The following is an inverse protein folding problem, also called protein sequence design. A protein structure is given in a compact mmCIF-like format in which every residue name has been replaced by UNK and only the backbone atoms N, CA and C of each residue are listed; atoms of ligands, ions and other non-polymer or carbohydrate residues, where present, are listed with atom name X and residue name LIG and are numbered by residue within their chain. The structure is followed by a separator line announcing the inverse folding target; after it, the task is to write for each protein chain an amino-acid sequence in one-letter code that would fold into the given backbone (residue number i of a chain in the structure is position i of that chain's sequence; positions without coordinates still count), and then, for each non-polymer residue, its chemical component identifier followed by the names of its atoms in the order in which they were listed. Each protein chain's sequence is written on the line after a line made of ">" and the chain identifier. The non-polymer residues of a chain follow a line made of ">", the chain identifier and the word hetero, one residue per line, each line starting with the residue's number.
data_IF_712741188386
#
_entry.id   IF_712741188386
#
_cell.length_a   1.000
_cell.length_b   1.000
_cell.length_c   1.000
_cell.angle_alpha   90.00
_cell.angle_beta   90.00
_cell.angle_gamma   90.00
#
_symmetry.space_group_name_H-M   'P 1'
#
loop_
_entity.id
_entity.type
_entity.pdbx_description
1 polymer ?
#
# COMPACT_ATOMS: atom_id res chain seq x y z
N UNK A 1 -65.35 -49.97 -23.41
CA UNK A 1 -63.89 -50.25 -22.51
C UNK A 1 -62.95 -49.42 -22.80
N UNK A 2 -62.67 -48.51 -22.40
CA UNK A 2 -61.71 -47.49 -22.17
C UNK A 2 -61.76 -45.64 -21.47
N UNK A 3 -61.62 -46.42 -19.85
CA UNK A 3 -60.70 -45.87 -19.30
C UNK A 3 -60.40 -44.18 -19.18
N UNK A 4 -61.48 -43.68 -18.32
CA UNK A 4 -61.12 -41.92 -17.37
C UNK A 4 -59.15 -42.09 -16.60
N UNK A 5 -58.75 -40.89 -17.42
CA UNK A 5 -57.62 -40.54 -16.94
C UNK A 5 -58.03 -39.30 -16.20
N UNK A 6 -57.35 -39.63 -15.03
CA UNK A 6 -57.97 -38.90 -13.87
C UNK A 6 -56.65 -38.16 -13.49
N UNK A 7 -56.39 -36.78 -14.32
CA UNK A 7 -55.48 -35.68 -14.36
C UNK A 7 -55.52 -34.89 -13.04
N UNK A 8 -54.89 -35.08 -12.05
CA UNK A 8 -54.56 -34.65 -10.78
C UNK A 8 -53.61 -33.06 -11.02
N UNK A 9 -54.42 -32.14 -11.46
CA UNK A 9 -53.27 -30.66 -11.36
C UNK A 9 -52.80 -30.78 -9.74
N UNK A 10 -51.27 -30.57 -9.54
CA UNK A 10 -50.87 -30.33 -8.77
C UNK A 10 -50.61 -28.96 -9.26
N UNK A 11 -51.20 -27.84 -8.13
CA UNK A 11 -51.10 -26.71 -8.16
C UNK A 11 -49.34 -26.21 -7.90
N UNK A 12 -48.31 -26.13 -8.35
CA UNK A 12 -47.32 -25.50 -8.56
C UNK A 12 -47.53 -23.53 -8.22
N UNK A 13 -47.62 -23.65 -6.59
CA UNK A 13 -47.64 -22.48 -6.27
C UNK A 13 -46.42 -21.99 -6.45
N UNK A 14 -46.14 -21.13 -7.63
CA UNK A 14 -45.16 -20.20 -8.13
C UNK A 14 -45.05 -19.12 -7.40
N UNK A 15 -44.52 -19.17 -5.99
CA UNK A 15 -44.63 -18.22 -5.37
C UNK A 15 -43.32 -17.40 -5.73
N UNK A 16 -43.69 -16.39 -6.69
CA UNK A 16 -43.16 -15.01 -6.90
C UNK A 16 -42.34 -14.84 -6.15
N UNK A 17 -40.33 -15.62 -6.17
CA UNK A 17 -39.78 -14.97 -5.40
C UNK A 17 -39.57 -13.15 -5.89
N UNK A 18 -39.63 -12.28 -4.73
CA UNK A 18 -40.02 -11.14 -5.09
C UNK A 18 -37.99 -10.80 -5.94
N UNK A 19 -37.67 -10.65 -6.71
CA UNK A 19 -36.84 -10.21 -7.26
C UNK A 19 -36.22 -8.57 -6.68
N UNK A 20 -35.13 -8.72 -6.23
CA UNK A 20 -34.32 -7.89 -5.25
C UNK A 20 -34.42 -6.62 -6.55
N UNK A 21 -34.31 -5.77 -6.41
CA UNK A 21 -34.16 -4.47 -7.41
C UNK A 21 -32.87 -3.68 -6.94
N UNK A 22 -32.47 -2.69 -8.32
CA UNK A 22 -31.48 -2.02 -7.83
C UNK A 22 -31.75 -0.72 -6.83
N UNK A 23 -32.82 -0.66 -7.02
CA UNK A 23 -33.37 0.39 -5.39
C UNK A 23 -33.54 -0.28 -4.24
N UNK A 24 -33.78 -1.67 -4.42
CA UNK A 24 -33.66 -2.21 -2.74
C UNK A 24 -32.16 -2.50 -2.64
N UNK A 25 -31.17 -2.43 -3.16
CA UNK A 25 -29.76 -2.10 -2.60
C UNK A 25 -29.71 -1.17 -2.33
N UNK A 26 -30.10 -0.17 -3.29
CA UNK A 26 -29.38 1.43 -3.00
C UNK A 26 -29.73 1.76 -2.00
N UNK A 27 -31.33 1.59 -1.15
CA UNK A 27 -31.68 1.52 0.04
C UNK A 27 -31.08 1.32 1.37
N UNK A 28 -30.56 -0.45 1.40
CA UNK A 28 -30.01 -1.31 1.77
C UNK A 28 -28.36 -0.44 2.30
N UNK A 29 -28.01 -0.15 1.01
CA UNK A 29 -26.41 0.40 1.09
C UNK A 29 -26.66 2.14 1.75
N UNK A 30 -27.70 2.42 1.37
CA UNK A 30 -27.94 4.19 2.25
C UNK A 30 -28.24 3.86 3.51
N UNK A 31 -28.74 3.11 4.03
CA UNK A 31 -28.82 2.96 5.75
C UNK A 31 -27.19 2.12 6.03
N UNK A 32 -27.06 1.88 5.76
CA UNK A 32 -25.42 0.74 6.22
C UNK A 32 -24.48 2.25 6.03
N UNK A 33 -24.56 3.11 5.12
CA UNK A 33 -23.16 4.37 4.93
C UNK A 33 -23.95 5.42 5.99
N UNK A 34 -25.05 5.66 6.60
CA UNK A 34 -25.80 6.26 7.28
C UNK A 34 -25.82 5.96 8.63
N UNK A 35 -24.92 4.62 8.67
CA UNK A 35 -25.12 3.84 10.11
C UNK A 35 -26.17 3.57 10.91
N UNK A 36 -27.46 3.10 10.21
CA UNK A 36 -28.76 3.07 10.64
C UNK A 36 -28.69 1.48 10.44
N UNK A 37 -28.23 1.01 11.72
CA UNK A 37 -28.06 -0.64 11.71
C UNK A 37 -29.46 -1.33 11.29
N UNK A 38 -30.12 -0.80 12.09
CA UNK A 38 -31.63 -1.44 12.54
C UNK A 38 -32.21 -1.57 10.84
N UNK A 39 -32.42 -0.27 9.97
CA UNK A 39 -32.89 -0.76 8.69
C UNK A 39 -31.95 -0.83 7.77
N UNK A 40 -30.48 -1.29 7.94
CA UNK A 40 -29.31 -1.53 7.27
C UNK A 40 -29.83 -3.57 7.45
N UNK A 41 -29.81 -3.58 8.68
CA UNK A 41 -29.93 -5.47 8.94
C UNK A 41 -31.43 -6.23 8.36
N UNK A 42 -32.24 -4.91 8.54
CA UNK A 42 -33.41 -5.29 7.94
C UNK A 42 -33.31 -5.22 6.20
N UNK A 43 -32.80 -4.30 5.70
CA UNK A 43 -33.00 -4.54 4.24
C UNK A 43 -32.18 -5.39 3.75
N UNK A 44 -30.29 -5.71 4.14
CA UNK A 44 -29.63 -6.82 3.95
C UNK A 44 -30.01 -8.02 4.04
N UNK A 45 -31.14 -8.31 5.13
CA UNK A 45 -31.72 -9.88 5.56
C UNK A 45 -32.38 -10.01 4.11
N UNK A 46 -33.57 -9.00 3.58
CA UNK A 46 -34.01 -9.07 2.55
C UNK A 46 -33.30 -9.56 1.67
N UNK A 47 -32.48 -9.12 1.42
CA UNK A 47 -31.06 -9.24 -0.16
C UNK A 47 -30.49 -11.03 0.46
N UNK A 48 -30.19 -11.04 1.47
CA UNK A 48 -29.31 -12.02 1.66
C UNK A 48 -30.54 -13.48 1.98
N UNK A 49 -31.51 -13.17 1.87
CA UNK A 49 -32.25 -14.45 1.56
C UNK A 49 -32.97 -14.80 0.05
N UNK A 50 -33.44 -13.45 -0.36
CA UNK A 50 -33.68 -13.98 -1.81
C UNK A 50 -32.40 -13.97 -2.58
N UNK A 51 -31.29 -13.44 -2.21
CA UNK A 51 -30.00 -13.89 -2.82
C UNK A 51 -28.54 -14.99 -1.95
N UNK A 52 -28.68 -16.67 -2.40
CA UNK A 52 -28.24 -17.52 -1.46
C UNK A 52 -26.75 -17.39 -1.43
N UNK A 53 -26.43 -17.04 -2.42
CA UNK A 53 -24.63 -16.95 -3.13
C UNK A 53 -23.96 -15.24 -3.02
N UNK A 54 -25.51 -14.54 -2.46
CA UNK A 54 -24.34 -13.08 -1.96
C UNK A 54 -23.79 -13.03 -0.68
N UNK A 55 -22.53 -13.18 -0.89
CA UNK A 55 -21.86 -13.43 0.11
C UNK A 55 -21.58 -11.47 0.67
N UNK A 56 -21.46 -10.78 -0.74
CA UNK A 56 -21.51 -9.19 0.42
C UNK A 56 -22.73 -8.81 0.70
N UNK A 57 -23.82 -9.26 0.60
CA UNK A 57 -24.94 -8.58 1.51
C UNK A 57 -25.05 -9.38 2.59
N UNK A 58 -24.77 -10.50 2.93
CA UNK A 58 -24.33 -11.26 4.36
C UNK A 58 -23.87 -10.67 4.95
N UNK A 59 -22.40 -10.08 4.68
CA UNK A 59 -21.08 -9.44 5.17
C UNK A 59 -21.67 -8.19 5.64
N UNK A 60 -22.61 -7.22 4.85
CA UNK A 60 -23.15 -6.52 5.16
C UNK A 60 -24.22 -6.76 6.32
N UNK A 61 -24.97 -7.16 6.03
CA UNK A 61 -25.49 -7.82 7.29
C UNK A 61 -25.11 -8.44 8.44
N UNK A 62 -23.66 -9.09 8.50
CA UNK A 62 -22.97 -9.16 9.75
C UNK A 62 -22.42 -8.41 10.75
N UNK A 63 -21.81 -7.11 9.29
CA UNK A 63 -21.51 -6.17 10.33
C UNK A 63 -22.08 -5.22 10.68
N UNK A 64 -23.67 -4.88 10.26
CA UNK A 64 -24.65 -4.39 10.42
C UNK A 64 -25.03 -4.79 12.13
N UNK A 65 -25.17 -6.23 12.25
CA UNK A 65 -25.25 -6.93 13.53
C UNK A 65 -24.43 -6.53 14.15
N UNK A 66 -23.13 -6.60 13.74
CA UNK A 66 -22.14 -5.98 14.92
C UNK A 66 -21.79 -4.65 15.23
N UNK A 67 -22.22 -3.78 14.57
CA UNK A 67 -21.89 -2.55 14.95
C UNK A 67 -23.48 -2.09 15.58
N UNK A 68 -24.29 -3.06 16.23
CA UNK A 68 -25.70 -3.38 16.93
C UNK A 68 -25.52 -3.89 18.08
N UNK A 69 -24.40 -4.18 18.29
CA UNK A 69 -23.97 -5.01 19.54
C UNK A 69 -24.15 -6.37 19.42
N UNK A 70 -24.99 -6.57 18.46
CA UNK A 70 -25.32 -7.94 18.43
C UNK A 70 -24.51 -9.16 17.63
N UNK A 71 -23.37 -9.23 18.32
CA UNK A 71 -22.17 -9.73 17.89
C UNK A 71 -22.48 -11.44 17.92
N UNK A 72 -23.45 -12.06 18.39
CA UNK A 72 -23.11 -13.18 17.83
C UNK A 72 -24.33 -13.80 16.46
N UNK A 73 -25.35 -12.83 16.11
CA UNK A 73 -25.88 -13.09 14.93
C UNK A 73 -24.76 -12.42 14.06
N UNK A 74 -24.08 -11.92 14.11
CA UNK A 74 -22.42 -11.13 13.59
C UNK A 74 -22.03 -12.20 13.04
N UNK A 75 -21.46 -12.98 13.99
CA UNK A 75 -20.71 -14.59 13.90
C UNK A 75 -21.23 -15.50 12.73
N UNK A 76 -23.05 -15.68 12.91
CA UNK A 76 -23.23 -16.37 12.25
C UNK A 76 -23.18 -16.18 10.40
N UNK A 77 -23.83 -15.24 10.38
CA UNK A 77 -23.69 -14.00 9.09
C UNK A 77 -22.43 -14.25 8.40
N UNK A 78 -21.72 -13.72 9.26
CA UNK A 78 -19.96 -13.27 8.61
C UNK A 78 -19.44 -14.99 8.44
N UNK A 79 -19.58 -15.89 9.42
CA UNK A 79 -19.41 -17.25 8.74
C UNK A 79 -19.99 -18.08 7.84
N UNK A 80 -21.64 -17.93 6.97
CA UNK A 80 -22.33 -17.58 6.15
C UNK A 80 -21.30 -17.20 5.04
N UNK A 81 -21.29 -15.91 5.22
CA UNK A 81 -20.37 -15.62 4.00
C UNK A 81 -19.51 -15.78 3.59
N UNK A 82 -18.52 -15.64 4.57
CA UNK A 82 -16.74 -16.81 4.27
C UNK A 82 -17.47 -18.18 3.74
N UNK A 83 -18.50 -19.11 4.23
CA UNK A 83 -18.78 -20.06 3.36
C UNK A 83 -19.00 -20.27 1.93
N UNK A 84 -19.31 -19.22 1.74
CA UNK A 84 -19.66 -19.19 0.23
C UNK A 84 -18.99 -17.98 -0.62
N UNK A 85 -17.93 -17.29 -0.15
CA UNK A 85 -16.98 -16.39 -0.78
C UNK A 85 -16.18 -16.65 -0.05
N UNK A 86 -14.55 -16.65 -0.91
CA UNK A 86 -13.43 -16.40 -0.21
C UNK A 86 -13.35 -14.69 -0.21
N UNK A 87 -13.25 -14.17 0.79
CA UNK A 87 -13.58 -12.72 0.95
C UNK A 87 -12.86 -12.26 1.86
N UNK A 88 -11.56 -11.30 1.57
CA UNK A 88 -11.04 -11.00 3.31
C UNK A 88 -11.67 -9.99 3.93
N UNK A 89 -12.57 -9.62 3.54
CA UNK A 89 -12.86 -8.41 4.31
C UNK A 89 -14.33 -9.19 5.19
N UNK A 90 -14.86 -10.47 4.75
CA UNK A 90 -15.99 -11.21 5.65
C UNK A 90 -14.93 -11.57 6.45
N UNK A 91 -13.73 -12.25 6.19
CA UNK A 91 -12.86 -12.81 7.38
C UNK A 91 -12.61 -12.00 7.94
N UNK A 92 -12.29 -11.24 8.14
CA UNK A 92 -11.51 -9.72 8.69
C UNK A 92 -12.64 -9.45 9.71
N UNK A 93 -13.98 -9.02 9.69
CA UNK A 93 -15.29 -8.76 10.41
C UNK A 93 -15.73 -10.47 11.08
N UNK A 94 -15.26 -11.33 10.64
CA UNK A 94 -15.48 -12.56 11.52
C UNK A 94 -14.30 -12.54 12.79
N UNK A 95 -13.61 -12.28 12.21
CA UNK A 95 -12.20 -12.16 13.67
C UNK A 95 -13.11 -11.07 14.79
N UNK A 96 -13.27 -9.64 14.00
CA UNK A 96 -14.12 -8.81 15.15
C UNK A 96 -14.91 -9.34 15.93
N UNK A 97 -16.06 -9.94 14.94
CA UNK A 97 -16.96 -10.49 15.89
C UNK A 97 -16.65 -11.20 16.92
N UNK A 98 -15.51 -12.46 16.64
CA UNK A 98 -14.90 -13.48 17.69
C UNK A 98 -13.85 -12.49 18.89
N UNK A 99 -13.73 -11.15 18.56
CA UNK A 99 -13.33 -10.51 19.81
C UNK A 99 -14.23 -10.58 20.21
N UNK A 100 -15.23 -9.43 19.78
CA UNK A 100 -16.89 -8.94 20.75
C UNK A 100 -17.39 -9.96 21.49
N UNK A 101 -17.71 -11.54 21.60
CA UNK A 101 -17.92 -12.50 21.72
C UNK A 101 -16.56 -13.32 22.88
N UNK A 102 -15.83 -12.78 22.92
CA UNK A 102 -14.98 -12.75 23.92
C UNK A 102 -14.23 -14.75 24.10
N UNK A 103 -13.69 -14.13 21.97
CA UNK A 103 -13.08 -15.60 21.91
C UNK A 103 -11.77 -15.05 21.17
N UNK A 104 -11.01 -14.93 21.67
CA UNK A 104 -10.13 -14.17 21.08
C UNK A 104 -8.80 -15.12 20.02
N UNK A 105 -8.51 -16.20 20.30
CA UNK A 105 -7.87 -17.74 19.23
C UNK A 105 -8.64 -17.51 18.23
N UNK A 106 -10.15 -17.56 18.12
CA UNK A 106 -10.75 -17.92 16.78
C UNK A 106 -10.88 -16.17 16.22
N UNK A 107 -10.67 -15.19 16.77
CA UNK A 107 -10.60 -13.65 16.52
C UNK A 107 -9.41 -13.40 15.77
N UNK A 108 -8.12 -13.98 16.21
CA UNK A 108 -6.84 -13.96 15.54
C UNK A 108 -6.81 -15.03 14.01
N UNK A 109 -7.12 -16.43 14.64
CA UNK A 109 -6.90 -17.39 13.35
C UNK A 109 -8.16 -16.51 12.48
N UNK A 110 -8.81 -15.80 12.16
CA UNK A 110 -10.19 -15.33 11.25
C UNK A 110 -8.81 -13.92 10.48
N UNK A 111 -8.62 -13.35 11.46
CA UNK A 111 -7.75 -11.87 10.74
C UNK A 111 -6.70 -12.77 10.37
N UNK A 112 -5.74 -13.50 10.66
CA UNK A 112 -4.58 -13.96 9.89
C UNK A 112 -4.68 -15.21 8.41
N UNK A 113 -6.06 -15.55 8.21
CA UNK A 113 -6.58 -15.75 7.01
C UNK A 113 -7.45 -14.53 6.50
N UNK A 114 -7.70 -13.41 6.83
CA UNK A 114 -7.75 -12.17 6.20
C UNK A 114 -7.04 -11.78 5.66
N UNK A 115 -6.17 -11.02 6.71
CA UNK A 115 -4.38 -10.60 6.01
C UNK A 115 -3.88 -11.84 4.81
N UNK A 116 -3.74 -13.24 4.99
CA UNK A 116 -3.58 -13.56 3.79
C UNK A 116 -4.06 -14.03 2.43
N UNK A 117 -5.49 -13.41 2.33
CA UNK A 117 -5.77 -13.24 1.33
C UNK A 117 -6.08 -11.87 1.35
N UNK A 118 -5.26 -10.87 1.61
CA UNK A 118 -5.10 -9.31 0.83
C UNK A 118 -5.52 -8.45 1.72
N UNK A 119 -5.83 -8.62 2.88
CA UNK A 119 -6.83 -7.84 3.90
C UNK A 119 -5.23 -6.80 4.04
N UNK A 120 -5.26 -5.12 3.58
CA UNK A 120 -4.53 -4.44 4.03
C UNK A 120 -4.83 -3.27 4.52
N UNK A 121 -6.10 -2.85 4.71
CA UNK A 121 -7.19 -1.94 5.87
C UNK A 121 -6.24 -1.33 6.92
N UNK A 122 -5.17 -1.07 7.21
CA UNK A 122 -5.04 -0.81 8.66
C UNK A 122 -5.27 0.08 8.98
N UNK A 123 -5.96 1.47 8.30
CA UNK A 123 -7.51 1.90 9.34
C UNK A 123 -8.32 1.43 10.05
N UNK A 124 -8.75 0.61 8.86
CA UNK A 124 -10.05 -0.30 9.65
C UNK A 124 -9.81 -1.03 10.42
N UNK A 125 -8.45 -1.70 10.75
CA UNK A 125 -7.53 -2.41 11.89
C UNK A 125 -7.66 -2.06 13.05
N UNK A 126 -7.10 -0.47 13.17
CA UNK A 126 -6.63 0.49 14.07
C UNK A 126 -7.75 0.83 14.60
N UNK A 127 -8.80 0.89 13.84
CA UNK A 127 -9.87 2.02 14.78
C UNK A 127 -11.20 1.19 14.85
N UNK A 128 -11.13 -0.11 14.56
CA UNK A 128 -11.60 -1.23 15.05
C UNK A 128 -11.86 -1.07 16.61
N UNK A 129 -12.65 -0.95 16.76
CA UNK A 129 -13.33 -0.47 18.89
C UNK A 129 -13.38 -2.04 19.01
N UNK A 130 -14.37 -2.85 18.06
CA UNK A 130 -14.24 -4.29 18.42
C UNK A 130 -12.88 -5.06 19.15
N UNK A 131 -11.83 -4.44 18.95
CA UNK A 131 -10.85 -4.94 19.13
C UNK A 131 -10.02 -4.43 19.70
N UNK A 132 -10.76 -3.71 20.70
CA UNK A 132 -9.93 -3.25 22.39
C UNK A 132 -9.33 -3.90 22.84
N UNK A 133 -10.32 -4.82 23.16
CA UNK A 133 -9.65 -6.14 24.10
C UNK A 133 -8.60 -6.99 23.88
N UNK A 134 -8.49 -6.77 22.58
CA UNK A 134 -7.14 -7.61 21.63
C UNK A 134 -5.78 -6.97 21.56
N UNK A 135 -5.79 -5.48 22.31
CA UNK A 135 -4.75 -4.82 21.96
C UNK A 135 -3.56 -4.71 22.49
N UNK A 136 -3.47 -5.50 23.63
CA UNK A 136 -2.69 -6.05 24.50
C UNK A 136 -2.13 -7.56 24.40
N UNK A 137 -3.18 -8.04 23.46
CA UNK A 137 -2.18 -9.44 22.98
C UNK A 137 -1.49 -9.23 21.94
N UNK A 138 0.34 -9.50 22.09
CA UNK A 138 1.32 -9.55 21.08
C UNK A 138 1.03 -10.22 19.91
N UNK A 139 -0.33 -10.60 19.45
CA UNK A 139 -0.57 -11.09 17.97
C UNK A 139 -1.13 -9.66 17.42
N UNK A 140 -1.51 -8.81 18.26
CA UNK A 140 -2.78 -7.77 17.64
C UNK A 140 -1.36 -6.81 17.00
N UNK A 141 0.21 -6.30 17.86
CA UNK A 141 1.02 -6.05 17.10
C UNK A 141 1.56 -6.79 15.94
N UNK A 142 1.86 -8.32 16.12
CA UNK A 142 2.23 -8.79 15.37
C UNK A 142 0.92 -8.76 14.08
N UNK A 143 0.36 -8.65 13.95
CA UNK A 143 -0.26 -8.73 12.95
C UNK A 143 -0.85 -7.10 12.18
N UNK A 144 -0.96 -6.37 13.02
CA UNK A 144 -0.92 -4.75 12.75
C UNK A 144 0.78 -4.60 11.59
N UNK A 145 1.60 -5.40 12.15
CA UNK A 145 3.31 -5.23 11.27
C UNK A 145 3.07 -5.73 9.81
N UNK A 146 2.56 -7.03 10.22
CA UNK A 146 1.89 -7.92 8.44
C UNK A 146 1.23 -6.72 7.66
N UNK A 147 0.17 -6.03 8.52
CA UNK A 147 -0.52 -4.91 7.32
C UNK A 147 0.22 -4.09 7.17
N UNK A 148 0.93 -3.03 7.87
CA UNK A 148 1.93 -2.32 7.51
C UNK A 148 3.07 -2.62 6.68
N UNK A 149 3.31 -3.62 6.35
CA UNK A 149 4.14 -4.78 5.24
C UNK A 149 3.53 -4.65 4.13
N UNK A 150 1.92 -4.60 4.11
CA UNK A 150 1.62 -4.97 2.94
C UNK A 150 1.29 -3.62 2.15
N UNK A 151 0.55 -2.97 3.24
CA UNK A 151 0.46 -1.14 2.55
C UNK A 151 1.67 -0.38 2.57
N UNK A 152 2.49 -0.40 2.98
CA UNK A 152 4.14 0.14 3.19
C UNK A 152 5.17 -0.72 2.67
N UNK A 153 4.92 -1.04 1.37
CA UNK A 153 6.02 -2.48 0.97
C UNK A 153 7.78 -1.61 1.13
N UNK A 154 7.74 -0.81 0.92
CA UNK A 154 8.49 0.26 0.32
C UNK A 154 9.45 0.60 1.98
N UNK A 155 8.92 1.15 2.58
CA UNK A 155 9.37 1.50 3.95
C UNK A 155 10.01 0.02 4.79
N UNK A 156 9.29 -1.13 4.48
CA UNK A 156 9.92 -2.14 5.39
C UNK A 156 10.83 -3.10 4.55
N UNK A 157 11.22 -2.82 3.22
CA UNK A 157 12.24 -3.53 2.01
C UNK A 157 13.68 -2.73 2.30
N UNK A 158 14.41 -3.78 2.97
CA UNK A 158 16.04 -3.23 2.71
C UNK A 158 16.50 -2.79 1.79
N UNK A 159 15.84 -3.03 0.63
CA UNK A 159 16.32 -3.08 -0.95
C UNK A 159 16.01 -1.25 -1.40
N UNK A 160 14.67 -1.24 -1.15
CA UNK A 160 14.00 -0.41 -1.28
C UNK A 160 14.37 1.03 -0.25
N UNK A 161 15.29 0.62 0.93
CA UNK A 161 15.67 1.63 1.99
C UNK A 161 17.29 1.89 1.85
N UNK A 162 17.70 1.47 0.67
CA UNK A 162 19.05 1.17 0.98
C UNK A 162 20.14 2.34 0.42
N UNK A 163 18.97 3.81 -0.05
CA UNK A 163 19.58 5.00 -0.32
C UNK A 163 19.11 5.72 0.89
N UNK A 164 18.91 5.47 2.03
CA UNK A 164 17.98 6.06 3.48
C UNK A 164 19.31 6.97 3.73
N UNK A 165 20.48 6.52 3.35
CA UNK A 165 21.77 7.50 4.04
C UNK A 165 21.80 8.54 3.66
N UNK A 166 20.96 8.83 2.84
CA UNK A 166 20.85 10.30 2.05
C UNK A 166 20.28 11.46 2.16
N UNK A 167 18.98 10.81 3.16
CA UNK A 167 17.84 11.44 3.19
C UNK A 167 18.64 12.68 4.66
N UNK A 168 18.18 13.91 4.26
CA UNK A 168 18.27 15.15 5.49
C UNK A 168 18.52 16.37 4.32
N UNK A 169 18.95 17.60 5.63
CA UNK A 169 19.43 18.58 4.42
C UNK A 169 20.84 18.59 4.84
N UNK A 170 21.23 18.95 3.47
CA UNK A 170 22.90 19.17 3.57
C UNK A 170 22.88 20.57 2.93
N UNK A 171 24.50 21.05 3.24
CA UNK A 171 25.27 21.98 2.64
C UNK A 171 26.32 21.02 1.99
N UNK A 172 26.63 21.77 0.76
CA UNK A 172 27.21 21.06 -0.48
C UNK A 172 28.35 21.99 -0.81
N UNK A 173 29.82 21.57 -0.93
CA UNK A 173 31.06 21.71 -1.34
C UNK A 173 31.59 21.40 -2.15
N UNK A 174 32.31 21.88 -3.22
CA UNK A 174 33.61 21.15 -4.06
C UNK A 174 34.52 20.74 -3.45
N UNK A 175 35.41 20.24 -4.23
CA UNK A 175 36.18 19.71 -3.51
C UNK A 175 37.73 20.73 -2.58
N UNK A 176 37.35 21.75 -3.29
CA UNK A 176 38.06 22.84 -2.31
C UNK A 176 37.83 23.25 -1.65
N UNK A 177 36.37 23.18 -1.32
CA UNK A 177 35.69 23.44 -0.01
C UNK A 177 34.86 24.22 -0.44
N UNK A 178 34.77 25.31 -1.16
CA UNK A 178 33.64 26.23 -1.83
C UNK A 178 32.53 25.90 -2.00
N UNK A 179 31.17 26.49 -1.63
CA UNK A 179 29.90 26.25 -1.85
C UNK A 179 29.85 25.83 -3.31
N UNK A 180 28.86 24.94 -2.86
CA UNK A 180 28.11 24.26 -4.38
C UNK A 180 26.68 24.58 -4.52
N UNK A 181 25.96 24.69 -3.34
CA UNK A 181 24.70 24.65 -3.34
C UNK A 181 23.92 24.34 -2.15
N UNK A 182 22.86 23.46 -1.85
CA UNK A 182 21.87 23.01 -0.66
C UNK A 182 21.45 22.06 -1.62
N UNK A 183 21.15 21.18 -0.04
CA UNK A 183 20.17 19.91 -1.03
C UNK A 183 19.42 19.25 0.20
N UNK A 184 18.49 19.19 0.10
CA UNK A 184 16.88 18.48 0.80
C UNK A 184 16.63 17.37 0.26
N UNK A 185 16.77 16.53 1.06
CA UNK A 185 15.88 14.91 0.76
C UNK A 185 15.00 14.08 1.55
N UNK A 186 14.01 14.00 0.97
CA UNK A 186 12.34 13.73 1.98
C UNK A 186 12.12 12.39 1.08
N UNK A 187 11.48 11.65 2.17
CA UNK A 187 10.58 10.28 2.04
C UNK A 187 9.55 10.69 0.93
N UNK A 188 8.87 10.44 -0.14
CA UNK A 188 7.46 10.70 -0.13
C UNK A 188 6.48 8.94 -0.75
N UNK A 189 5.42 9.18 -0.64
CA UNK A 189 4.40 8.41 -1.10
C UNK A 189 4.39 6.70 -0.67
N UNK A 190 4.30 6.97 0.20
CA UNK A 190 4.13 5.80 1.34
C UNK A 190 5.85 5.51 1.39
N UNK A 191 7.24 6.00 1.57
CA UNK A 191 8.46 5.55 1.60
C UNK A 191 8.80 5.07 0.42
N UNK A 192 8.14 5.03 -0.95
CA UNK A 192 8.99 4.37 -1.80
C UNK A 192 9.44 5.76 -2.49
N UNK A 193 9.46 6.97 -2.77
CA UNK A 193 10.22 7.84 -3.11
C UNK A 193 10.98 8.77 -2.23
N UNK A 194 12.48 8.52 -2.85
CA UNK A 194 13.20 9.58 -2.42
C UNK A 194 12.77 10.85 -3.48
N UNK A 195 12.81 12.32 -2.53
CA UNK A 195 12.75 13.57 -3.65
C UNK A 195 14.01 14.29 -3.28
N UNK A 196 14.99 14.77 -4.23
CA UNK A 196 15.72 15.70 -3.71
C UNK A 196 15.08 17.03 -4.25
N UNK A 197 15.89 18.10 -3.28
CA UNK A 197 15.45 19.61 -3.72
C UNK A 197 16.79 20.45 -3.42
N UNK A 198 17.13 20.33 -4.87
CA UNK A 198 18.47 21.10 -5.31
C UNK A 198 18.32 22.80 -5.23
N UNK A 199 19.32 23.34 -4.63
CA UNK A 199 19.27 24.92 -4.82
C UNK A 199 21.09 25.01 -5.24
N UNK A 200 21.61 25.49 -6.60
CA UNK A 200 23.17 25.82 -6.40
C UNK A 200 23.49 27.20 -5.78
N UNK A 201 24.67 27.67 -5.38
CA UNK A 201 25.62 28.33 -4.86
C UNK A 201 25.34 29.51 -6.51
N UNK A 202 25.29 31.14 -5.81
CA UNK A 202 25.41 32.36 -6.38
C UNK A 202 26.66 32.08 -7.44
N UNK A 203 27.18 32.67 -8.47
CA UNK A 203 26.22 33.59 -9.24
C UNK A 203 25.70 33.18 -9.98
N UNK A 204 25.53 31.47 -10.92
CA UNK A 204 24.90 30.86 -11.75
C UNK A 204 23.94 29.91 -10.86
N UNK A 205 23.00 30.77 -10.08
CA UNK A 205 21.85 29.91 -9.50
C UNK A 205 21.39 28.89 -10.23
N UNK A 206 20.96 27.82 -10.02
CA UNK A 206 19.47 27.35 -10.73
C UNK A 206 18.99 25.84 -9.86
N UNK A 207 17.66 25.56 -9.79
CA UNK A 207 17.26 24.94 -8.60
C UNK A 207 16.81 23.80 -9.57
N UNK A 208 16.96 22.44 -8.64
CA UNK A 208 16.56 21.28 -9.63
C UNK A 208 15.62 20.47 -8.45
N UNK A 209 15.45 18.70 -9.21
CA UNK A 209 14.76 17.93 -8.27
C UNK A 209 15.23 16.77 -9.22
N UNK A 210 15.80 15.45 -7.80
CA UNK A 210 15.27 14.28 -8.49
C UNK A 210 14.50 13.34 -8.33
N UNK A 211 13.77 12.92 -8.81
CA UNK A 211 12.74 11.43 -8.09
C UNK A 211 13.90 10.26 -8.16
N UNK A 212 13.99 9.44 -7.03
CA UNK A 212 14.62 8.57 -6.72
C UNK A 212 13.11 7.18 -5.89
N UNK A 213 13.65 5.85 -7.00
CA UNK A 213 12.51 5.23 -6.57
C UNK A 213 13.54 3.98 -7.20
N UNK A 214 13.18 2.62 -5.60
CA UNK A 214 13.53 0.98 -6.04
C UNK A 214 12.45 0.61 -7.17
N UNK A 215 13.21 -0.11 -8.24
CA UNK A 215 11.91 -0.97 -8.83
C UNK A 215 11.80 -2.24 -8.96
N UNK A 216 11.01 -2.36 -8.18
CA UNK A 216 10.87 -3.80 -8.02
C UNK A 216 10.83 -5.52 -8.29
N UNK A 217 10.72 -4.72 -10.03
CA UNK A 217 10.24 -5.81 -11.02
C UNK A 217 12.12 -5.73 -11.87
N UNK A 218 12.78 -5.05 -11.90
CA UNK A 218 14.21 -4.56 -12.15
C UNK A 218 15.06 -4.69 -11.26
N UNK A 219 14.77 -4.78 -10.14
CA UNK A 219 15.16 -5.12 -8.88
C UNK A 219 16.52 -3.81 -8.67
N UNK A 220 16.11 -2.72 -9.45
CA UNK A 220 17.26 -1.73 -9.58
C UNK A 220 16.94 -0.40 -9.20
N UNK A 221 17.71 0.67 -8.44
CA UNK A 221 17.54 1.78 -8.41
C UNK A 221 17.27 2.95 -9.76
N UNK A 222 16.25 3.70 -9.94
CA UNK A 222 15.93 4.62 -10.91
C UNK A 222 16.01 5.97 -10.47
N UNK A 223 17.20 7.07 -11.21
CA UNK A 223 16.51 8.38 -10.42
C UNK A 223 16.37 9.28 -11.96
N UNK A 224 15.86 9.82 -12.00
CA UNK A 224 15.14 11.08 -12.57
C UNK A 224 15.51 12.35 -12.14
N UNK A 225 16.24 13.30 -12.92
CA UNK A 225 16.58 14.61 -12.44
C UNK A 225 16.20 15.43 -13.56
N UNK A 226 15.21 16.24 -13.03
CA UNK A 226 14.90 17.69 -13.77
C UNK A 226 15.33 19.27 -13.07
N UNK A 227 15.69 20.21 -13.99
CA UNK A 227 15.90 21.65 -13.50
C UNK A 227 15.00 22.46 -13.80
N UNK A 228 15.19 23.99 -13.37
CA UNK A 228 14.57 24.98 -13.79
C UNK A 228 15.35 25.51 -15.17
N UNK A 229 16.25 24.87 -16.25
CA UNK A 229 16.68 25.19 -17.10
C UNK A 229 16.50 24.18 -17.98
N UNK A 230 15.18 23.21 -17.79
CA UNK A 230 15.14 22.08 -18.71
C UNK A 230 15.60 20.93 -18.62
N UNK A 231 16.59 21.25 -18.01
CA UNK A 231 17.76 19.68 -18.18
C UNK A 231 16.66 18.45 -17.60
N UNK A 232 16.76 16.95 -18.42
CA UNK A 232 16.17 16.22 -18.04
C UNK A 232 17.60 14.99 -18.02
N UNK A 233 18.02 14.24 -17.17
CA UNK A 233 18.90 13.28 -16.90
C UNK A 233 18.03 11.92 -16.43
N UNK A 234 17.57 10.88 -17.05
CA UNK A 234 17.59 9.34 -16.42
C UNK A 234 18.75 8.38 -15.90
N UNK A 235 18.89 8.15 -14.70
CA UNK A 235 20.00 7.53 -14.04
C UNK A 235 19.27 6.21 -13.80
N UNK A 236 19.87 5.16 -14.75
CA UNK A 236 19.10 3.71 -14.36
C UNK A 236 20.00 2.68 -13.75
N UNK A 237 20.11 1.50 -13.16
CA UNK A 237 20.87 0.27 -13.09
C UNK A 237 21.56 0.71 -11.65
N UNK A 238 20.80 1.47 -10.86
CA UNK A 238 21.01 2.13 -9.72
C UNK A 238 21.29 0.52 -8.83
N UNK A 239 22.51 0.58 -7.98
CA UNK A 239 22.86 -0.33 -7.03
C UNK A 239 23.55 -0.09 -6.17
N UNK A 240 22.89 -0.14 -4.93
CA UNK A 240 23.62 0.14 -3.29
C UNK A 240 24.43 -0.95 -2.90
N UNK A 241 26.25 -0.88 -3.27
CA UNK A 241 27.21 -1.77 -3.09
C UNK A 241 28.36 -0.93 -2.15
N UNK A 242 29.18 -1.93 -1.60
CA UNK A 242 30.68 -1.09 -0.92
C UNK A 242 30.55 0.15 -0.22
N UNK A 243 29.39 0.36 0.18
CA UNK A 243 28.97 1.63 0.60
C UNK A 243 28.69 2.75 -0.49
N UNK A 244 28.15 2.52 -1.12
CA UNK A 244 27.84 3.67 -1.99
C UNK A 244 26.41 3.07 -3.19
N UNK A 245 25.60 4.01 -3.72
CA UNK A 245 25.04 4.13 -4.94
C UNK A 245 25.56 4.47 -5.98
N UNK A 246 25.35 3.57 -6.73
CA UNK A 246 25.87 3.94 -7.99
C UNK A 246 25.03 3.59 -9.44
N UNK A 247 24.79 4.89 -10.06
CA UNK A 247 23.67 4.62 -11.05
C UNK A 247 24.68 4.77 -12.84
N UNK A 248 24.01 4.42 -13.77
CA UNK A 248 24.22 5.14 -15.06
C UNK A 248 23.66 5.72 -15.98
N UNK A 249 23.98 6.71 -16.85
CA UNK A 249 22.62 6.68 -17.68
C UNK A 249 22.28 5.90 -19.03
N UNK A 250 21.72 5.94 -20.05
CA UNK A 250 21.51 5.45 -21.14
C UNK A 250 23.03 6.01 -22.01
N UNK A 251 23.73 6.11 -23.39
CA UNK A 251 24.21 6.92 -23.81
C UNK A 251 23.73 7.59 -24.54
N UNK A 252 24.14 8.83 -24.66
CA UNK A 252 23.32 9.48 -25.51
C UNK A 252 23.99 9.78 -27.01
N UNK A 253 23.60 10.85 -27.54
CA UNK A 253 23.98 10.80 -28.90
C UNK A 253 25.28 10.30 -29.06
N UNK A 254 25.94 10.62 -29.08
CA UNK A 254 27.41 11.23 -29.11
C UNK A 254 28.25 10.09 -28.14
N UNK A 255 26.97 9.02 -27.79
CA UNK A 255 27.93 7.75 -27.28
C UNK A 255 28.65 7.85 -25.80
N UNK A 256 27.84 9.27 -25.03
CA UNK A 256 28.75 9.46 -23.61
C UNK A 256 27.85 9.08 -22.80
N UNK A 257 28.34 8.21 -21.58
CA UNK A 257 27.42 7.62 -20.73
C UNK A 257 28.01 8.68 -19.12
N UNK A 258 27.06 8.68 -18.46
CA UNK A 258 27.36 9.73 -17.11
C UNK A 258 27.40 8.33 -15.99
N UNK A 259 28.32 8.36 -15.48
CA UNK A 259 28.33 7.63 -14.08
C UNK A 259 27.82 8.50 -12.38
N UNK A 260 27.24 8.28 -11.98
CA UNK A 260 26.32 8.76 -10.58
C UNK A 260 27.05 8.25 -9.59
N UNK A 261 27.82 8.54 -8.24
CA UNK A 261 27.79 7.60 -7.75
C UNK A 261 27.48 8.37 -5.97
N UNK A 262 26.78 7.88 -5.60
CA UNK A 262 26.90 8.63 -4.37
C UNK A 262 27.57 7.62 -2.80
N UNK A 263 28.57 8.15 -2.35
CA UNK A 263 29.58 7.11 -1.31
C UNK A 263 28.64 7.82 -0.35
N UNK A 264 28.30 7.18 0.89
CA UNK A 264 27.57 6.99 2.45
C UNK A 264 29.06 6.82 3.41
N UNK A 265 29.29 7.93 3.65
CA UNK A 265 30.82 8.34 4.63
C UNK A 265 30.58 8.40 5.59
N UNK A 266 29.52 7.98 6.37
CA UNK A 266 28.30 8.02 7.87
C UNK A 266 27.39 9.11 7.82
N UNK A 267 26.74 9.10 9.07
CA UNK A 267 25.06 10.13 9.17
C UNK A 267 24.94 11.48 8.35
N UNK A 268 26.54 11.87 8.77
CA UNK A 268 27.15 13.45 8.47
C UNK A 268 27.35 13.82 7.23
N UNK A 269 27.94 12.36 6.28
CA UNK A 269 28.49 12.94 5.39
C UNK A 269 28.38 12.50 4.11
N UNK A 270 27.84 12.50 2.42
CA UNK A 270 28.03 11.98 1.78
C UNK A 270 28.49 12.46 0.57
N UNK A 271 29.48 11.73 -0.31
CA UNK A 271 29.49 12.13 -1.54
C UNK A 271 29.56 11.74 -2.83
N UNK A 272 29.12 12.94 -4.00
CA UNK A 272 28.52 12.60 -4.68
C UNK A 272 29.59 13.22 -5.89
N UNK A 273 29.86 12.11 -6.89
CA UNK A 273 31.03 11.99 -7.72
C UNK A 273 30.09 11.60 -9.28
N UNK A 274 30.46 12.20 -10.46
CA UNK A 274 29.85 12.62 -11.38
C UNK A 274 30.97 12.17 -12.31
N UNK A 275 31.12 10.80 -13.08
CA UNK A 275 31.37 10.67 -13.96
C UNK A 275 31.14 10.92 -15.42
N UNK A 276 32.38 10.70 -16.63
CA UNK A 276 31.79 10.24 -17.84
C UNK A 276 32.73 9.37 -18.91
N UNK A 277 32.11 8.22 -19.63
CA UNK A 277 33.31 7.54 -20.51
C UNK A 277 32.32 7.91 -22.09
N UNK A 278 33.16 7.36 -22.92
CA UNK A 278 33.11 7.26 -24.19
C UNK A 278 33.62 5.74 -24.94
N UNK A 279 34.20 5.04 -24.14
CA UNK A 279 35.21 3.95 -24.68
C UNK A 279 34.24 2.48 -23.96
N UNK A 280 33.00 2.66 -23.58
CA UNK A 280 32.28 1.46 -22.62
C UNK A 280 32.78 1.10 -21.65
N UNK A 281 33.38 2.03 -20.73
CA UNK A 281 33.49 1.91 -19.39
C UNK A 281 34.80 1.83 -19.31
N UNK A 282 35.90 1.94 -19.96
CA UNK A 282 37.51 1.81 -19.99
C UNK A 282 38.02 2.57 -19.40
N UNK A 283 37.47 3.38 -19.52
CA UNK A 283 38.12 5.66 -18.66
C UNK A 283 37.12 6.09 -18.82
N UNK A 284 36.86 6.59 -17.64
CA UNK A 284 36.37 7.59 -16.83
C UNK A 284 37.13 8.77 -16.51
N UNK A 285 36.38 9.82 -16.45
CA UNK A 285 36.53 11.39 -16.39
C UNK A 285 35.55 11.90 -15.47
N UNK A 286 36.50 12.28 -14.67
CA UNK A 286 35.18 12.84 -13.29
C UNK A 286 35.29 14.63 -13.77
N UNK A 287 33.45 14.81 -13.57
CA UNK A 287 32.91 15.87 -14.37
C UNK A 287 32.75 16.89 -13.70
N UNK A 288 32.07 16.19 -11.68
CA UNK A 288 31.41 17.06 -10.69
C UNK A 288 31.71 16.11 -9.50
N UNK A 289 32.50 16.28 -8.89
CA UNK A 289 32.85 15.96 -7.16
C UNK A 289 32.44 17.06 -6.02
N UNK A 290 31.39 16.68 -5.10
CA UNK A 290 30.84 17.40 -4.56
C UNK A 290 30.92 16.54 -3.23
N UNK A 291 30.80 17.08 -2.12
CA UNK A 291 30.65 16.53 -0.76
C UNK A 291 29.68 17.70 0.38
N UNK A 292 28.95 16.70 0.64
CA UNK A 292 27.14 16.49 1.68
C UNK A 292 28.06 16.98 3.02
N UNK A 293 27.88 18.13 3.88
CA UNK A 293 27.84 18.08 5.29
C UNK A 293 26.48 18.19 5.62
N UNK A 294 26.14 17.78 6.69
CA UNK A 294 24.52 17.75 7.02
C UNK A 294 24.26 18.56 7.84
N UNK A 295 23.18 18.95 8.05
CA UNK A 295 22.73 20.60 8.68
C UNK A 295 22.42 19.99 9.74
N UNK A 296 22.28 20.50 11.11
CA UNK A 296 22.25 19.86 12.54
C UNK A 296 20.55 20.51 13.12
#
# INVERSE_FOLDING_TARGET
>A
MKLLALLLLFPFLCIAQSSITQEDRQKANSFYVASDWSNAITAYKKIAEAEPQNWNARTRLGVSYLSSGNSKEAVKYLEEAVKIGNNNLSMYYLGSAFAMTKQPDQAFQWIEKSIKNGFAQISVFDEDKNLMALKSDSRFSKYRDEILKTVYPCRYSEKSRAFDFWIGEWDVKNVQGLPAGKSKIEVMLGDCVLLENWTSAPPNAYAGKSFNLFNSASQKWIQTWVDDKGGLIEFINGEYKDNKMEFVTHPDAKNLITRLTLYNLGPDRVRQHFETTSDDGKTWTTTTDLNYFRIK
#
